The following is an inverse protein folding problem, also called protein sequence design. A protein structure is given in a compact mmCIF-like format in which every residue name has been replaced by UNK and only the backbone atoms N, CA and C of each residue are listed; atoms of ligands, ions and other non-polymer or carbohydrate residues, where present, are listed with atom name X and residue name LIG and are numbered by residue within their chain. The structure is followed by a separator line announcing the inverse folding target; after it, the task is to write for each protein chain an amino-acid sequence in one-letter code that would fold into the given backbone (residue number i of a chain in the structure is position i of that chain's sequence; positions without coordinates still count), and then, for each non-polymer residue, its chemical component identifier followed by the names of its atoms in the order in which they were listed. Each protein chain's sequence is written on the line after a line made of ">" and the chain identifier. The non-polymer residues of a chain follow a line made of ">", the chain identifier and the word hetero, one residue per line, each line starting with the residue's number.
data_IF_009259925559
#
_entry.id   IF_009259925559
#
_cell.length_a   1.000
_cell.length_b   1.000
_cell.length_c   1.000
_cell.angle_alpha   90.00
_cell.angle_beta   90.00
_cell.angle_gamma   90.00
#
_symmetry.space_group_name_H-M   'P 1'
#
loop_
_entity.id
_entity.type
_entity.pdbx_description
1 polymer ?
#
# COMPACT_ATOMS: atom_id res chain seq x y z
N UNK A 1 -3.17 -9.03 28.73
CA UNK A 1 -2.42 -7.96 27.92
C UNK A 1 -3.19 -8.00 26.62
N UNK A 2 -3.35 -6.32 26.49
CA UNK A 2 -4.22 -6.33 25.14
C UNK A 2 -3.12 -5.86 23.74
N UNK A 3 -3.59 -6.56 23.06
CA UNK A 3 -2.68 -6.94 21.72
C UNK A 3 -3.03 -5.44 20.60
N UNK A 4 -1.79 -4.46 20.97
CA UNK A 4 -2.03 -3.27 20.03
C UNK A 4 -1.32 -3.41 18.29
N UNK A 5 -2.43 -3.40 17.47
CA UNK A 5 -2.59 -3.67 16.06
C UNK A 5 -1.49 -2.35 15.48
N UNK A 6 -0.78 -2.47 14.66
CA UNK A 6 -0.17 -1.58 13.62
C UNK A 6 -0.38 -2.27 12.58
N UNK A 7 -1.69 -1.38 11.69
CA UNK A 7 -1.98 -1.87 10.50
C UNK A 7 -1.42 -1.34 9.16
N UNK A 8 -0.29 -2.03 9.14
CA UNK A 8 0.17 -2.00 7.42
C UNK A 8 -0.37 -3.10 6.71
N UNK A 9 -2.03 -2.63 6.40
CA UNK A 9 -2.82 -3.38 5.36
C UNK A 9 -1.83 -3.62 4.10
N UNK A 10 -1.15 -4.69 3.97
CA UNK A 10 -1.21 -4.71 2.27
C UNK A 10 -1.94 -5.58 1.65
N UNK A 11 -3.31 -5.13 1.67
CA UNK A 11 -4.49 -5.35 0.71
C UNK A 11 -4.12 -5.88 -0.32
N UNK A 12 -3.14 -6.82 -1.38
CA UNK A 12 -3.23 -7.55 -2.15
C UNK A 12 -5.16 -8.04 -2.23
N UNK A 13 -5.39 -7.02 -2.81
CA UNK A 13 -7.13 -8.02 -3.71
C UNK A 13 -6.26 -8.35 -5.03
N UNK A 14 -6.58 -9.77 -4.99
CA UNK A 14 -6.58 -10.24 -6.38
C UNK A 14 -8.32 -10.79 -6.57
N UNK A 15 -8.72 -10.36 -6.89
CA UNK A 15 -9.99 -10.61 -7.68
C UNK A 15 -9.47 -11.45 -9.17
N UNK A 16 -9.23 -12.44 -9.18
CA UNK A 16 -9.36 -13.33 -9.86
C UNK A 16 -11.02 -13.81 -10.49
N UNK A 17 -11.98 -13.38 -11.60
CA UNK A 17 -13.24 -14.48 -11.78
C UNK A 17 -12.00 -15.49 -12.51
N UNK A 18 -12.82 -16.37 -12.54
CA UNK A 18 -12.84 -17.59 -13.17
C UNK A 18 -12.13 -18.61 -12.59
N UNK A 19 -13.06 -19.82 -11.96
CA UNK A 19 -12.75 -20.67 -11.38
C UNK A 19 -11.09 -21.30 -11.54
N UNK A 20 -10.52 -21.86 -10.53
CA UNK A 20 -9.63 -22.91 -10.17
C UNK A 20 -9.76 -22.84 -8.31
N UNK A 21 -10.65 -24.22 -8.15
CA UNK A 21 -10.32 -24.32 -6.64
C UNK A 21 -9.04 -25.22 -6.27
N UNK A 22 -9.15 -24.93 -4.68
CA UNK A 22 -8.01 -25.97 -3.54
C UNK A 22 -6.97 -25.63 -3.91
N UNK A 23 -6.22 -24.31 -3.98
CA UNK A 23 -4.87 -23.82 -3.74
C UNK A 23 -4.63 -22.55 -2.97
N UNK A 24 -6.03 -22.01 -2.51
CA UNK A 24 -6.70 -20.64 -2.47
C UNK A 24 -6.53 -20.97 -0.59
N UNK A 25 -7.18 -21.86 -0.30
CA UNK A 25 -7.55 -21.82 0.91
C UNK A 25 -6.60 -21.94 2.06
N UNK A 26 -5.04 -22.87 2.15
CA UNK A 26 -4.39 -23.08 2.93
C UNK A 26 -3.83 -21.73 2.99
N UNK A 27 -3.82 -20.59 1.67
CA UNK A 27 -2.86 -19.34 1.71
C UNK A 27 -3.84 -18.41 2.88
N UNK A 28 -5.26 -18.06 2.35
CA UNK A 28 -6.12 -17.84 3.29
C UNK A 28 -6.22 -17.99 4.72
N UNK A 29 -6.24 -19.14 5.47
CA UNK A 29 -5.61 -19.54 6.23
C UNK A 29 -4.80 -19.02 7.47
N UNK A 30 -3.79 -19.09 6.70
CA UNK A 30 -2.31 -18.36 7.49
C UNK A 30 -2.09 -16.88 6.92
N UNK A 31 -2.74 -16.05 6.66
CA UNK A 31 -2.66 -14.67 6.41
C UNK A 31 -2.76 -14.42 7.70
N UNK A 32 -3.31 -14.04 8.33
CA UNK A 32 -3.23 -13.25 9.64
C UNK A 32 -2.05 -13.70 10.75
N UNK A 33 -1.45 -14.78 10.41
CA UNK A 33 -0.54 -14.87 11.45
C UNK A 33 0.67 -14.31 10.75
N UNK A 34 0.95 -14.31 9.58
CA UNK A 34 1.85 -13.99 8.46
C UNK A 34 2.08 -12.23 8.34
N UNK A 35 0.66 -11.74 8.67
CA UNK A 35 0.41 -9.74 8.89
C UNK A 35 0.89 -9.88 10.23
N UNK A 36 0.30 -10.68 11.40
CA UNK A 36 1.26 -10.86 12.54
C UNK A 36 2.59 -10.58 12.53
N UNK A 37 3.32 -11.38 12.46
CA UNK A 37 4.45 -11.29 12.23
C UNK A 37 5.24 -10.28 11.45
N UNK A 38 4.75 -9.81 10.31
CA UNK A 38 5.18 -8.83 9.44
C UNK A 38 5.10 -7.52 10.62
N UNK A 39 4.20 -7.42 10.75
CA UNK A 39 3.98 -5.61 12.05
C UNK A 39 4.26 -6.21 12.93
N UNK A 40 5.24 -7.18 13.56
CA UNK A 40 5.97 -7.20 14.77
C UNK A 40 7.48 -7.11 13.98
N UNK A 41 7.45 -7.58 13.25
CA UNK A 41 9.26 -7.04 12.63
C UNK A 41 9.21 -5.67 12.13
N UNK A 42 8.26 -4.76 11.62
CA UNK A 42 8.44 -3.75 11.33
C UNK A 42 8.12 -3.11 12.43
N UNK A 43 7.72 -3.14 13.56
CA UNK A 43 7.72 -2.23 15.10
C UNK A 43 8.96 -2.55 15.38
N UNK A 44 9.58 -3.55 15.72
CA UNK A 44 10.93 -3.64 15.92
C UNK A 44 12.26 -2.78 15.17
N UNK A 45 11.87 -3.13 13.50
CA UNK A 45 12.50 -2.00 12.91
C UNK A 45 12.54 -0.14 13.09
N UNK A 46 11.49 -0.24 13.20
CA UNK A 46 11.16 1.33 13.66
C UNK A 46 11.98 1.70 14.42
N UNK A 47 11.12 0.97 15.90
CA UNK A 47 12.01 1.26 17.29
C UNK A 47 13.24 1.71 17.05
N UNK A 48 13.92 0.36 16.11
CA UNK A 48 15.50 0.76 16.11
C UNK A 48 15.76 1.75 15.32
N UNK A 49 15.67 1.80 14.23
CA UNK A 49 15.88 3.10 13.45
C UNK A 49 16.00 4.14 13.52
N UNK A 50 14.62 4.91 14.54
CA UNK A 50 13.99 6.16 15.02
C UNK A 50 14.67 6.28 16.59
N UNK A 51 15.53 5.03 17.59
CA UNK A 51 15.31 5.14 18.50
C UNK A 51 14.55 5.95 19.44
N UNK A 52 13.13 4.49 19.22
CA UNK A 52 11.93 5.50 20.38
C UNK A 52 11.89 4.64 21.44
N UNK A 53 11.31 5.01 22.50
CA UNK A 53 11.24 4.68 23.67
C UNK A 53 9.64 4.03 23.72
N UNK A 54 9.97 3.42 24.41
CA UNK A 54 8.01 2.75 24.29
C UNK A 54 7.11 3.19 24.90
N UNK A 55 7.17 4.70 25.22
CA UNK A 55 6.24 5.72 25.28
C UNK A 55 6.01 6.43 23.78
N UNK A 56 7.11 6.68 23.10
CA UNK A 56 6.59 7.22 22.18
C UNK A 56 6.16 5.35 20.52
N UNK A 57 6.73 5.11 21.07
CA UNK A 57 6.12 3.71 20.29
C UNK A 57 4.84 3.63 20.43
N UNK A 58 4.43 3.57 21.75
CA UNK A 58 2.86 3.15 22.15
C UNK A 58 2.16 4.36 21.77
N UNK A 59 2.66 5.90 20.94
CA UNK A 59 1.81 7.17 20.62
C UNK A 59 2.18 6.90 18.85
N UNK A 60 3.28 6.34 18.41
CA UNK A 60 3.27 5.86 16.97
C UNK A 60 2.53 5.08 16.58
N UNK A 61 2.32 3.74 16.99
CA UNK A 61 1.24 2.77 17.08
C UNK A 61 -0.03 3.41 17.01
N UNK A 62 -0.88 4.18 17.94
CA UNK A 62 -1.98 5.11 18.08
C UNK A 62 -2.15 6.38 16.42
N UNK A 63 -1.10 6.73 16.19
CA UNK A 63 -1.23 7.37 14.80
C UNK A 63 -1.24 6.64 13.85
N UNK A 64 -0.09 5.56 13.78
CA UNK A 64 -0.87 4.91 12.36
C UNK A 64 -1.91 4.05 12.38
N UNK A 65 -2.39 3.80 13.63
CA UNK A 65 -3.85 3.36 13.43
C UNK A 65 -4.96 4.27 13.00
N UNK A 66 -4.81 5.66 13.00
CA UNK A 66 -5.50 6.71 12.48
C UNK A 66 -5.50 6.78 11.05
N UNK A 67 -4.34 7.17 10.46
CA UNK A 67 -3.73 7.19 9.11
C UNK A 67 -3.74 6.22 8.13
N UNK A 68 -2.94 4.90 8.76
CA UNK A 68 -2.90 3.89 7.36
C UNK A 68 -4.38 3.44 7.09
N UNK A 69 -5.24 3.50 7.46
CA UNK A 69 -6.10 2.86 6.66
C UNK A 69 -6.87 3.90 5.56
N UNK A 70 -6.83 5.05 6.11
CA UNK A 70 -7.08 5.70 4.85
C UNK A 70 -6.03 5.83 4.27
N UNK A 71 -4.77 5.71 4.08
CA UNK A 71 -3.60 6.07 3.18
C UNK A 71 -3.76 4.96 1.84
N UNK A 72 -4.28 3.42 2.87
CA UNK A 72 -4.77 2.18 1.62
C UNK A 72 -5.86 2.35 0.97
N UNK A 73 -7.36 3.05 1.67
CA UNK A 73 -8.59 3.19 0.76
C UNK A 73 -7.97 4.56 -0.72
N UNK A 74 -7.19 5.47 -0.22
CA UNK A 74 -7.02 6.32 -1.20
C UNK A 74 -6.02 6.08 -2.22
N UNK A 75 -5.05 4.97 -2.35
CA UNK A 75 -4.08 4.33 -2.54
C UNK A 75 -4.86 3.31 -3.39
N UNK A 76 -6.08 2.77 -3.28
CA UNK A 76 -6.69 2.05 -3.32
C UNK A 76 -7.98 2.16 -4.88
N UNK A 77 -8.08 3.48 -4.33
CA UNK A 77 -8.86 4.56 -5.56
C UNK A 77 -7.74 4.93 -6.36
N UNK A 78 -7.04 5.47 -6.46
CA UNK A 78 -5.78 5.88 -7.24
C UNK A 78 -5.75 4.73 -8.33
N UNK A 79 -5.47 3.31 -7.88
CA UNK A 79 -5.07 2.28 -8.29
C UNK A 79 -6.19 1.61 -9.27
N UNK A 80 -7.39 2.03 -8.59
CA UNK A 80 -8.55 1.58 -9.59
C UNK A 80 -8.98 3.28 -10.85
N UNK A 81 -8.91 4.37 -10.58
CA UNK A 81 -8.77 5.90 -11.57
C UNK A 81 -7.56 5.02 -12.67
N UNK A 82 -6.38 5.40 -12.40
CA UNK A 82 -5.34 4.71 -13.14
C UNK A 82 -5.67 3.51 -13.68
N UNK A 83 -6.23 2.60 -14.03
CA UNK A 83 -6.84 1.12 -14.20
C UNK A 83 -7.88 1.34 -15.81
N UNK A 84 -8.83 2.20 -15.05
CA UNK A 84 -9.97 3.19 -15.74
C UNK A 84 -9.02 3.97 -17.07
N UNK A 85 -8.36 4.71 -16.60
CA UNK A 85 -7.66 5.55 -17.36
C UNK A 85 -6.72 4.84 -18.30
N UNK A 86 -5.92 3.60 -17.75
CA UNK A 86 -5.87 2.70 -18.79
C UNK A 86 -6.70 2.42 -19.75
N UNK A 87 -7.78 1.71 -19.77
CA UNK A 87 -8.63 1.45 -20.07
C UNK A 87 -9.31 2.08 -21.02
N UNK A 88 -9.57 3.27 -21.11
CA UNK A 88 -10.23 4.46 -22.01
C UNK A 88 -8.25 4.89 -23.19
N UNK A 89 -7.59 4.84 -22.72
CA UNK A 89 -5.91 4.87 -23.29
C UNK A 89 -5.74 3.95 -24.18
N UNK A 90 -6.88 2.76 -24.24
CA UNK A 90 -6.40 1.49 -25.30
C UNK A 90 -7.38 1.33 -26.01
N UNK A 91 -8.67 1.96 -25.48
CA UNK A 91 -10.06 1.67 -26.62
C UNK A 91 -9.78 1.84 -27.93
N UNK A 92 -10.62 1.60 -28.85
CA UNK A 92 -10.45 2.05 -30.10
C UNK A 92 -10.86 3.53 -30.03
N UNK A 93 -12.17 3.94 -29.42
CA UNK A 93 -13.06 4.89 -29.15
C UNK A 93 -12.59 5.61 -27.83
N UNK A 94 -11.87 6.33 -27.05
CA UNK A 94 -11.60 6.90 -25.55
C UNK A 94 -12.76 7.72 -25.56
N UNK A 95 -13.91 7.56 -24.26
CA UNK A 95 -14.58 8.62 -24.30
C UNK A 95 -13.78 9.44 -23.24
N UNK A 96 -13.98 11.10 -23.91
CA UNK A 96 -12.90 11.79 -23.75
C UNK A 96 -13.59 12.59 -22.28
N UNK A 97 -14.81 12.43 -22.17
CA UNK A 97 -15.28 13.30 -20.71
C UNK A 97 -14.90 12.51 -19.62
N UNK A 98 -14.90 11.31 -19.98
CA UNK A 98 -14.57 10.27 -18.82
C UNK A 98 -12.99 10.13 -18.69
N UNK A 99 -12.00 10.64 -19.73
CA UNK A 99 -10.68 10.68 -19.78
C UNK A 99 -10.43 12.16 -18.86
N UNK A 100 -11.54 13.07 -18.89
CA UNK A 100 -11.19 13.96 -18.28
C UNK A 100 -11.49 14.01 -16.89
N UNK A 101 -12.33 13.54 -16.57
CA UNK A 101 -12.87 12.87 -15.30
C UNK A 101 -12.12 12.51 -14.42
N UNK A 102 -11.18 11.47 -14.98
CA UNK A 102 -10.62 10.42 -14.49
C UNK A 102 -9.35 11.09 -13.90
N UNK A 103 -8.77 11.73 -14.92
CA UNK A 103 -7.45 12.89 -14.48
C UNK A 103 -7.77 13.84 -13.58
N UNK A 104 -8.73 14.64 -13.62
CA UNK A 104 -9.65 15.25 -12.16
C UNK A 104 -9.37 14.47 -11.40
N UNK A 105 -10.05 13.30 -11.20
CA UNK A 105 -10.09 12.94 -9.81
C UNK A 105 -8.62 12.08 -9.48
N UNK A 106 -7.51 12.03 -10.09
CA UNK A 106 -6.35 11.76 -10.08
C UNK A 106 -5.37 13.23 -9.13
N UNK A 107 -5.59 14.11 -9.40
CA UNK A 107 -5.47 15.11 -8.93
C UNK A 107 -6.05 15.44 -7.61
N UNK A 108 -7.63 15.30 -7.58
CA UNK A 108 -7.90 15.43 -5.95
C UNK A 108 -7.16 14.02 -4.90
N UNK A 109 -7.05 12.78 -5.89
CA UNK A 109 -6.58 11.83 -5.17
C UNK A 109 -5.00 12.67 -4.30
N UNK A 110 -4.50 13.30 -5.60
CA UNK A 110 -3.03 13.17 -4.34
C UNK A 110 -2.98 14.42 -3.85
N UNK A 111 -3.78 15.42 -3.90
CA UNK A 111 -3.93 16.51 -3.18
C UNK A 111 -4.60 15.94 -1.78
N UNK A 112 -5.38 15.19 -1.61
CA UNK A 112 -5.76 14.36 -0.11
C UNK A 112 -4.73 13.62 -0.12
N UNK A 113 -4.07 13.16 -0.29
CA UNK A 113 -2.75 12.07 -0.22
C UNK A 113 -2.05 13.42 0.65
N UNK A 114 -1.79 14.55 0.02
CA UNK A 114 -0.55 15.77 0.73
C UNK A 114 -1.20 16.11 1.88
N UNK A 115 -2.51 16.33 2.08
CA UNK A 115 -3.28 16.69 3.42
C UNK A 115 -3.41 15.34 4.22
N UNK A 116 -3.26 14.19 4.09
CA UNK A 116 -2.93 12.94 5.20
C UNK A 116 -1.54 13.01 5.80
N UNK A 117 -0.27 13.43 4.88
CA UNK A 117 0.67 12.96 4.99
C UNK A 117 0.73 14.42 6.00
N UNK A 118 0.83 15.95 5.60
CA UNK A 118 0.79 16.98 6.21
C UNK A 118 0.28 16.91 8.14
N UNK A 119 -1.34 16.69 7.72
CA UNK A 119 -1.90 15.80 8.94
C UNK A 119 -1.10 15.13 10.04
N UNK A 120 -0.62 13.60 9.20
CA UNK A 120 0.52 12.55 10.03
C UNK A 120 1.33 13.32 10.43
N UNK A 121 1.68 14.38 9.83
CA UNK A 121 3.47 15.08 10.19
C UNK A 121 3.00 15.87 11.63
N UNK A 122 2.18 16.48 11.42
CA UNK A 122 1.53 17.23 12.44
C UNK A 122 1.60 16.57 13.88
N UNK A 123 0.60 15.23 13.75
CA UNK A 123 0.38 14.45 15.10
C UNK A 123 1.74 14.23 15.52
N UNK A 124 2.81 13.67 14.32
CA UNK A 124 3.96 13.04 15.24
C UNK A 124 4.67 13.81 15.79
N UNK A 125 4.88 15.03 14.93
CA UNK A 125 5.58 16.17 16.16
C UNK A 125 5.63 16.72 17.45
N UNK A 126 4.25 16.06 17.77
CA UNK A 126 4.35 16.27 19.41
C UNK A 126 4.66 15.38 20.22
N UNK A 127 5.39 14.11 19.46
CA UNK A 127 6.19 13.46 20.40
C UNK A 127 7.66 13.08 19.95
N UNK A 128 8.19 13.06 17.70
CA UNK A 128 9.37 13.13 17.67
C UNK A 128 9.66 13.83 17.63
N UNK A 129 11.40 14.10 17.18
CA UNK A 129 12.16 15.17 17.47
C UNK A 129 12.04 15.16 15.40
N UNK A 130 12.36 16.32 15.27
CA UNK A 130 12.30 16.61 13.63
C UNK A 130 13.18 15.04 12.96
N UNK A 131 14.27 14.85 13.56
CA UNK A 131 15.20 13.78 12.96
C UNK A 131 14.54 12.43 12.83
N UNK A 132 13.84 12.59 13.88
CA UNK A 132 13.57 10.83 14.46
C UNK A 132 12.13 10.62 12.69
N UNK A 133 11.33 11.97 12.68
CA UNK A 133 10.57 12.06 11.72
C UNK A 133 10.72 11.92 10.18
N UNK A 134 11.82 12.54 10.26
CA UNK A 134 12.83 12.45 8.60
C UNK A 134 12.73 11.32 8.32
N UNK A 135 13.51 10.48 9.54
CA UNK A 135 13.80 8.63 9.03
C UNK A 135 12.54 8.22 9.06
N UNK A 136 11.58 8.69 9.98
CA UNK A 136 10.61 7.91 9.16
C UNK A 136 10.07 8.03 8.37
N UNK A 137 9.90 9.00 7.84
CA UNK A 137 9.45 9.08 5.91
C UNK A 137 10.32 8.35 5.15
N UNK A 138 11.42 8.41 5.07
CA UNK A 138 12.53 7.55 4.83
C UNK A 138 12.27 5.94 4.70
N UNK A 139 11.99 5.32 5.64
CA UNK A 139 11.28 4.19 6.15
C UNK A 139 9.86 4.14 5.26
N UNK A 140 9.00 4.31 5.39
CA UNK A 140 7.78 4.36 4.49
C UNK A 140 7.96 5.06 3.47
N UNK A 141 8.74 5.66 2.60
CA UNK A 141 9.04 5.72 1.37
C UNK A 141 9.92 4.40 1.21
N UNK A 142 11.15 3.64 1.51
CA UNK A 142 11.46 2.36 1.12
C UNK A 142 10.68 1.37 1.15
N UNK A 143 9.64 1.20 2.30
CA UNK A 143 8.53 0.02 2.03
C UNK A 143 7.65 0.39 1.24
N UNK A 144 7.12 1.40 0.88
CA UNK A 144 6.62 1.55 -0.18
C UNK A 144 7.12 1.05 -1.71
N UNK A 145 8.39 1.76 -1.87
CA UNK A 145 9.41 1.30 -3.26
C UNK A 145 9.30 -0.30 -3.22
N UNK A 146 9.73 -0.78 -1.79
CA UNK A 146 9.58 -2.45 -2.48
C UNK A 146 8.67 -3.05 -2.36
N UNK A 147 7.63 -2.94 -2.03
CA UNK A 147 5.86 -2.81 -2.13
C UNK A 147 5.55 -2.90 -3.54
N UNK A 148 6.60 -1.59 -4.26
CA UNK A 148 5.56 -1.93 -5.70
C UNK A 148 6.73 -2.69 -6.42
N UNK A 149 8.27 -2.43 -6.27
CA UNK A 149 9.18 -3.85 -6.89
C UNK A 149 8.54 -5.47 -6.72
N UNK A 150 7.52 -5.48 -5.49
CA UNK A 150 6.82 -7.06 -5.54
C UNK A 150 5.81 -6.69 -6.65
N UNK A 151 4.88 -5.79 -6.42
CA UNK A 151 3.93 -6.06 -7.19
C UNK A 151 4.24 -5.82 -8.68
N UNK A 152 5.52 -5.32 -9.21
CA UNK A 152 5.73 -5.02 -10.72
C UNK A 152 6.25 -6.27 -11.26
N UNK A 153 7.20 -7.03 -10.38
CA UNK A 153 7.64 -8.53 -11.19
C UNK A 153 6.67 -9.53 -10.79
N UNK A 154 5.84 -9.54 -10.03
CA UNK A 154 4.48 -10.30 -10.58
C UNK A 154 3.83 -10.08 -12.06
N UNK A 155 3.99 -8.98 -12.49
CA UNK A 155 3.29 -8.81 -13.87
C UNK A 155 4.19 -8.92 -15.02
N UNK A 156 5.90 -8.97 -14.84
CA UNK A 156 6.30 -9.22 -15.49
C UNK A 156 6.57 -10.97 -16.18
N UNK A 157 6.57 -11.61 -14.81
CA UNK A 157 6.90 -13.08 -14.93
C UNK A 157 5.97 -14.01 -15.49
N UNK A 158 4.66 -13.67 -15.55
CA UNK A 158 4.11 -13.82 -16.67
C UNK A 158 3.31 -13.12 -18.33
N UNK A 159 4.06 -12.41 -18.31
CA UNK A 159 4.24 -12.04 -19.70
C UNK A 159 5.80 -12.91 -20.69
N UNK A 160 6.77 -13.54 -19.97
CA UNK A 160 7.62 -14.07 -20.53
C UNK A 160 7.19 -15.82 -20.52
N UNK A 161 6.16 -16.30 -19.97
CA UNK A 161 5.35 -17.48 -20.43
C UNK A 161 4.57 -17.96 -21.43
N UNK A 162 3.75 -16.60 -22.04
CA UNK A 162 3.30 -16.97 -22.99
C UNK A 162 3.49 -16.82 -24.59
N UNK A 163 4.87 -16.75 -24.60
CA UNK A 163 5.55 -16.27 -25.87
C UNK A 163 6.72 -17.44 -27.00
N UNK A 164 6.34 -18.82 -25.54
CA UNK A 164 6.50 -19.96 -26.17
C UNK A 164 5.40 -21.01 -27.16
N UNK A 165 5.08 -21.15 -28.03
CA UNK A 165 4.58 -21.30 -28.70
C UNK A 165 5.24 -21.56 -30.12
N UNK A 166 5.98 -23.04 -30.83
CA UNK A 166 6.69 -22.91 -32.17
C UNK A 166 5.77 -23.38 -32.99
N UNK A 167 5.44 -22.84 -34.17
CA UNK A 167 4.65 -23.25 -35.47
C UNK A 167 5.32 -24.39 -35.72
N UNK A 168 4.22 -25.84 -36.11
CA UNK A 168 4.55 -26.81 -36.71
C UNK A 168 4.61 -26.90 -38.04
#
# INVERSE_FOLDING_TARGET
>A
MKRISFAIVLTASLTLGGSAGAQGGAQQQNRPVLEQQLRERMATITRQRLQLDDAQMSKLQAVNARFAPQLVALATQERQTRQQLRQQLTATTPDQTQVASLIDNLLRLQKQRIGLLESEQKDLSAFLTPVQRAKYMALQTEIRRRADQLRGGAMRGLRGRARMEPPR
#
